data_IF_470485659044
#
_entry.id   IF_470485659044
#
_cell.length_a   1.000
_cell.length_b   1.000
_cell.length_c   1.000
_cell.angle_alpha   90.00
_cell.angle_beta   90.00
_cell.angle_gamma   90.00
#
_symmetry.space_group_name_H-M   'P 1'
#
loop_
_entity.id
_entity.type
_entity.pdbx_description
1 polymer ?
#
# COMPACT_ATOMS: atom_id res chain seq x y z
N UNK A 1 -14.94 -16.33 -7.65
CA UNK A 1 -14.26 -16.05 -8.81
C UNK A 1 -13.50 -15.08 -7.44
N UNK A 2 -12.21 -15.94 -7.33
CA UNK A 2 -11.14 -15.48 -5.87
C UNK A 2 -10.80 -14.10 -6.45
N UNK A 3 -11.05 -13.41 -5.49
CA UNK A 3 -10.22 -11.64 -5.33
C UNK A 3 -8.99 -12.07 -5.23
N UNK A 4 -8.13 -12.76 -6.17
CA UNK A 4 -6.81 -12.87 -5.55
C UNK A 4 -6.12 -12.02 -4.97
N UNK A 5 -6.13 -11.97 -3.71
CA UNK A 5 -5.66 -10.60 -3.04
C UNK A 5 -4.09 -10.49 -3.46
N UNK A 6 -3.29 -9.26 -3.79
CA UNK A 6 -2.12 -10.05 -3.96
C UNK A 6 -1.23 -10.57 -2.79
N UNK A 7 -0.21 -10.67 -3.51
CA UNK A 7 0.88 -11.28 -2.31
C UNK A 7 1.85 -10.55 -1.54
N UNK A 8 1.75 -9.19 -2.41
CA UNK A 8 2.77 -8.19 -1.42
C UNK A 8 1.35 -6.72 -2.11
N UNK A 9 1.64 -6.33 -0.14
CA UNK A 9 0.97 -4.84 -0.51
C UNK A 9 2.14 -3.69 0.07
N UNK A 10 1.57 -2.77 -0.55
CA UNK A 10 3.08 -1.29 -0.24
C UNK A 10 2.08 -0.16 0.20
N UNK A 11 2.20 0.41 1.28
CA UNK A 11 1.77 1.39 2.10
C UNK A 11 2.51 2.93 1.27
N UNK A 12 1.75 3.23 0.26
CA UNK A 12 1.87 4.39 -0.14
C UNK A 12 1.30 5.60 0.89
N UNK A 13 1.98 7.21 0.37
CA UNK A 13 1.45 8.29 1.22
C UNK A 13 1.40 8.94 -0.07
N UNK A 14 0.72 10.15 0.09
CA UNK A 14 0.35 11.48 -1.10
C UNK A 14 0.50 12.15 -0.78
N UNK A 15 0.81 13.25 -1.19
CA UNK A 15 1.04 14.54 -0.96
C UNK A 15 0.59 15.38 -0.07
N UNK A 16 -0.59 15.13 0.18
CA UNK A 16 -1.71 15.49 1.44
C UNK A 16 -1.70 14.72 2.64
N UNK A 17 -0.60 14.21 2.92
CA UNK A 17 -0.61 12.79 4.04
C UNK A 17 -1.54 11.80 4.12
N UNK A 18 -2.19 11.52 3.51
CA UNK A 18 -3.43 10.31 3.16
C UNK A 18 -2.24 9.09 2.96
N UNK A 19 -2.62 8.27 3.53
CA UNK A 19 -2.01 6.59 3.96
C UNK A 19 -2.90 5.87 2.75
N UNK A 20 -2.37 4.67 1.48
CA UNK A 20 -3.44 4.07 1.16
C UNK A 20 -2.61 2.84 1.21
N UNK A 21 -3.10 1.34 1.47
CA UNK A 21 -2.61 0.38 0.82
C UNK A 21 -2.67 -0.21 -0.39
N UNK A 22 -1.85 -0.30 -1.02
CA UNK A 22 -1.64 -0.67 -2.80
C UNK A 22 -0.29 -1.93 -2.90
N UNK A 23 -1.62 -2.30 -4.29
CA UNK A 23 -0.55 -3.92 -4.57
C UNK A 23 1.02 -3.31 -4.54
N UNK A 24 2.06 -4.46 -4.50
CA UNK A 24 3.43 -4.00 -4.17
C UNK A 24 3.93 -4.53 -6.07
N UNK A 25 2.65 -5.30 -6.73
CA UNK A 25 3.71 -5.92 -8.27
C UNK A 25 2.80 -4.49 -9.10
N UNK A 26 2.02 -3.90 -9.11
CA UNK A 26 1.52 -2.31 -9.74
C UNK A 26 2.51 -1.34 -9.51
N UNK A 27 2.48 -0.47 -10.78
CA UNK A 27 3.36 0.64 -10.94
C UNK A 27 2.47 1.54 -9.78
N UNK A 28 3.35 2.37 -8.94
CA UNK A 28 2.57 3.80 -8.17
C UNK A 28 2.04 4.56 -9.07
N UNK A 29 0.50 4.89 -9.05
CA UNK A 29 0.41 6.59 -9.52
C UNK A 29 0.87 7.38 -9.47
N UNK A 30 0.51 8.15 -10.17
CA UNK A 30 0.76 9.73 -10.07
C UNK A 30 0.39 10.28 -8.67
N UNK A 31 1.32 11.43 -7.99
CA UNK A 31 1.20 11.98 -6.41
C UNK A 31 1.13 10.51 -5.47
N UNK A 32 1.36 9.52 -5.81
CA UNK A 32 1.87 8.82 -4.84
C UNK A 32 3.13 8.02 -4.33
N UNK A 33 3.34 8.46 -3.13
CA UNK A 33 5.09 7.98 -3.27
C UNK A 33 5.15 6.85 -2.02
N UNK A 34 5.99 5.89 -2.41
CA UNK A 34 6.05 4.32 -1.91
C UNK A 34 6.94 5.12 -0.13
N UNK A 35 6.27 4.69 1.23
CA UNK A 35 6.88 5.29 2.68
C UNK A 35 7.82 3.88 2.58
N UNK A 36 8.55 2.86 1.68
CA UNK A 36 9.21 2.00 2.04
C UNK A 36 8.70 0.63 2.61
N UNK A 37 7.28 0.75 3.16
CA UNK A 37 6.73 -0.22 4.08
C UNK A 37 6.49 -1.25 2.66
N UNK A 38 6.72 -2.49 2.60
CA UNK A 38 6.23 -3.56 1.93
C UNK A 38 5.97 -4.80 2.94
N UNK A 39 4.94 -5.53 2.73
CA UNK A 39 4.82 -6.44 3.56
C UNK A 39 3.07 -7.16 3.10
N UNK A 40 2.31 -7.58 4.05
CA UNK A 40 0.87 -8.06 4.14
C UNK A 40 0.22 -7.19 4.08
N UNK A 41 -1.00 -7.43 3.21
CA UNK A 41 -2.19 -6.05 3.61
C UNK A 41 -2.41 -5.87 5.15
N UNK A 42 -2.21 -6.84 6.13
CA UNK A 42 -2.54 -6.63 7.85
C UNK A 42 -1.42 -5.68 8.57
N UNK A 43 -0.01 -5.95 8.02
CA UNK A 43 0.71 -5.28 8.47
C UNK A 43 1.13 -4.02 7.88
N UNK A 44 0.66 -4.12 6.70
CA UNK A 44 -0.11 -2.10 5.96
C UNK A 44 -0.52 -1.27 6.35
N UNK A 45 -1.75 -2.18 6.88
CA UNK A 45 -2.89 -1.80 7.71
C UNK A 45 -2.69 -1.13 9.24
N UNK A 46 -1.82 -2.24 10.04
CA UNK A 46 -1.18 -1.96 11.25
C UNK A 46 -0.59 -0.64 11.09
N UNK A 47 0.70 -0.20 10.19
CA UNK A 47 1.14 0.81 9.56
C UNK A 47 0.52 2.34 9.79
N UNK A 48 -0.59 1.93 9.00
CA UNK A 48 -1.70 2.92 9.01
C UNK A 48 -2.38 3.64 10.02
N UNK A 49 -2.70 2.63 10.82
CA UNK A 49 -3.97 3.01 11.80
C UNK A 49 -3.00 3.47 13.11
N UNK A 50 -1.62 3.87 12.60
CA UNK A 50 -0.88 3.71 13.93
C UNK A 50 -0.55 5.52 14.19
#
# INVERSE_FOLDING_TARGET
MDDAAPERWSVLVNETGQYGLFPAELTVPDGWYPTGHQGTRESGIEYVDR
#
